data_IF_107622582834
#
_entry.id   IF_107622582834
#
_cell.length_a   1.000
_cell.length_b   1.000
_cell.length_c   1.000
_cell.angle_alpha   90.00
_cell.angle_beta   90.00
_cell.angle_gamma   90.00
#
_symmetry.space_group_name_H-M   'P 1'
#
loop_
_entity.id
_entity.type
_entity.pdbx_description
1 polymer ?
#
# COMPACT_ATOMS: atom_id res chain seq x y z
N UNK A 1 32.06 10.77 -13.37
CA UNK A 1 30.64 10.69 -12.53
C UNK A 1 31.02 11.81 -11.05
N UNK A 2 30.25 12.64 -11.03
CA UNK A 2 30.89 13.80 -10.43
C UNK A 2 30.60 13.60 -9.15
N UNK A 3 30.70 14.80 -7.99
CA UNK A 3 30.91 15.09 -6.61
C UNK A 3 29.44 15.36 -6.37
N UNK A 4 29.12 16.00 -6.97
CA UNK A 4 27.83 16.97 -7.05
C UNK A 4 26.29 15.92 -7.33
N UNK A 5 26.65 14.97 -7.84
CA UNK A 5 25.42 13.85 -8.34
C UNK A 5 25.44 13.21 -6.89
N UNK A 6 26.59 12.82 -5.70
CA UNK A 6 26.31 11.85 -4.81
C UNK A 6 25.98 13.02 -3.94
N UNK A 7 25.82 14.06 -3.81
CA UNK A 7 25.01 15.32 -2.88
C UNK A 7 23.37 15.35 -3.06
N UNK A 8 23.33 14.95 -3.75
CA UNK A 8 22.03 15.00 -4.78
C UNK A 8 21.21 13.84 -4.13
N UNK A 9 21.80 12.92 -4.41
CA UNK A 9 21.03 11.43 -3.61
C UNK A 9 21.33 10.82 -2.23
N UNK A 10 21.93 11.75 -2.03
CA UNK A 10 22.29 11.79 -0.01
C UNK A 10 21.46 12.66 0.42
N UNK A 11 20.56 13.81 -0.59
CA UNK A 11 19.96 14.55 0.05
C UNK A 11 18.39 14.00 0.10
N UNK A 12 18.11 13.27 -1.39
CA UNK A 12 16.48 12.75 -1.20
C UNK A 12 16.49 11.43 -0.42
N UNK A 13 17.85 10.58 -0.26
CA UNK A 13 17.41 9.24 0.81
C UNK A 13 17.54 9.86 2.03
N UNK A 14 17.97 11.17 2.57
CA UNK A 14 17.72 12.04 3.87
C UNK A 14 16.67 11.83 3.72
N UNK A 15 15.64 13.17 3.21
CA UNK A 15 14.42 13.22 3.23
C UNK A 15 13.94 11.93 2.80
N UNK A 16 13.71 10.60 2.31
CA UNK A 16 13.02 9.18 2.41
C UNK A 16 13.04 9.09 3.85
N UNK A 17 14.17 8.80 4.48
CA UNK A 17 14.40 8.25 5.69
C UNK A 17 13.59 9.01 6.33
N UNK A 18 13.60 10.38 6.25
CA UNK A 18 13.04 11.14 7.22
C UNK A 18 11.66 11.02 6.67
N UNK A 19 11.07 11.20 5.59
CA UNK A 19 9.64 10.90 5.66
C UNK A 19 8.95 9.41 5.95
N UNK A 20 9.60 8.84 6.31
CA UNK A 20 9.75 7.35 6.74
C UNK A 20 9.62 7.20 8.19
N UNK A 21 10.43 7.72 8.75
CA UNK A 21 10.55 8.09 10.14
C UNK A 21 9.58 8.83 10.69
N UNK A 22 8.75 9.83 9.81
CA UNK A 22 7.80 10.80 10.78
C UNK A 22 6.36 9.74 10.46
N UNK A 23 6.77 9.04 9.30
CA UNK A 23 5.36 8.25 9.02
C UNK A 23 5.09 7.32 9.94
N UNK A 24 6.40 6.24 10.34
CA UNK A 24 6.57 5.37 11.68
C UNK A 24 6.46 6.21 13.53
N UNK A 25 6.50 7.58 12.77
CA UNK A 25 6.34 8.46 14.83
C UNK A 25 4.71 9.04 14.80
N UNK A 26 4.25 8.91 13.61
CA UNK A 26 2.77 9.29 13.35
C UNK A 26 1.80 8.13 14.22
N UNK A 27 2.64 6.68 13.98
CA UNK A 27 1.89 5.65 14.54
C UNK A 27 2.14 5.25 16.13
N UNK A 28 1.11 4.91 16.34
CA UNK A 28 1.58 4.12 18.26
C UNK A 28 2.90 3.61 18.54
N UNK A 29 3.29 3.45 19.08
CA UNK A 29 4.72 3.15 19.39
C UNK A 29 4.80 1.35 19.61
N UNK A 30 3.64 0.86 19.87
CA UNK A 30 3.48 -0.92 19.74
C UNK A 30 2.89 -1.35 18.09
N UNK A 31 2.42 -0.62 17.47
CA UNK A 31 2.16 -0.93 15.70
C UNK A 31 3.71 -0.81 15.07
N UNK A 32 4.49 0.17 15.52
CA UNK A 32 6.27 -0.13 14.68
C UNK A 32 6.81 -1.05 14.37
N UNK A 33 6.80 -1.93 15.40
CA UNK A 33 7.39 -3.17 14.94
C UNK A 33 6.79 -4.12 13.77
N UNK A 34 5.58 -4.19 14.05
CA UNK A 34 4.44 -4.92 12.97
C UNK A 34 4.53 -4.13 11.85
N UNK A 35 4.46 -3.21 11.21
CA UNK A 35 4.74 -1.90 10.29
C UNK A 35 6.02 -2.48 9.82
N UNK A 36 7.02 -2.49 10.65
CA UNK A 36 8.51 -2.55 9.80
C UNK A 36 8.65 -3.84 9.62
N UNK A 37 7.99 -5.23 10.40
CA UNK A 37 7.84 -6.38 10.37
C UNK A 37 7.30 -6.67 8.50
N UNK A 38 6.04 -6.45 8.41
CA UNK A 38 4.90 -6.73 7.25
C UNK A 38 5.59 -5.57 6.00
N UNK A 39 6.27 -4.57 6.22
CA UNK A 39 6.93 -3.74 4.97
C UNK A 39 8.82 -4.24 4.93
N UNK A 40 9.13 -5.07 5.20
CA UNK A 40 10.08 -5.86 5.22
C UNK A 40 9.98 -7.53 4.63
N UNK A 41 8.94 -7.97 4.87
CA UNK A 41 7.82 -9.16 4.55
C UNK A 41 7.97 -8.72 3.11
N UNK A 42 7.06 -7.63 3.12
CA UNK A 42 6.55 -7.32 1.40
C UNK A 42 7.91 -7.28 0.88
N UNK A 43 8.41 -6.79 1.09
CA UNK A 43 10.10 -6.58 -0.16
C UNK A 43 10.57 -8.10 -0.34
N UNK A 44 10.64 -8.48 1.25
CA UNK A 44 11.26 -10.30 1.14
C UNK A 44 10.89 -11.07 1.20
N UNK A 45 9.78 -11.53 2.00
CA UNK A 45 8.90 -12.57 1.49
C UNK A 45 7.68 -12.45 1.73
N UNK A 46 7.04 -11.94 0.27
CA UNK A 46 6.06 -11.25 -0.34
C UNK A 46 4.96 -12.93 0.10
N UNK A 47 5.07 -13.77 0.02
CA UNK A 47 4.14 -15.41 0.80
C UNK A 47 3.46 -14.91 2.53
N UNK A 48 4.30 -14.32 3.18
CA UNK A 48 4.67 -14.11 4.81
C UNK A 48 3.52 -12.84 4.52
N UNK A 49 3.21 -12.07 3.82
CA UNK A 49 2.43 -10.93 4.24
C UNK A 49 1.19 -10.78 4.28
N UNK A 50 0.20 -11.73 3.92
CA UNK A 50 -1.16 -12.17 4.16
C UNK A 50 -1.37 -12.54 5.73
N UNK A 51 -0.65 -13.89 5.82
CA UNK A 51 -0.87 -14.26 7.47
C UNK A 51 -0.46 -12.91 8.51
N UNK A 52 0.56 -12.30 8.06
CA UNK A 52 1.26 -11.30 8.99
C UNK A 52 0.10 -10.24 9.37
N UNK A 53 -0.55 -9.88 8.34
CA UNK A 53 -1.42 -9.03 8.35
C UNK A 53 -2.71 -9.24 8.87
N UNK A 54 -3.07 -10.44 8.91
CA UNK A 54 -4.17 -10.94 9.27
C UNK A 54 -4.07 -11.37 10.52
N UNK A 55 -3.15 -11.70 11.45
CA UNK A 55 -2.43 -11.57 12.62
C UNK A 55 -2.80 -10.34 13.40
N UNK A 56 -1.76 -9.47 12.45
CA UNK A 56 -1.79 -7.76 13.07
C UNK A 56 -3.15 -7.19 13.01
N UNK A 57 -3.96 -7.77 12.04
CA UNK A 57 -5.21 -7.26 12.87
C UNK A 57 -6.39 -7.59 13.34
N UNK A 58 -5.74 -9.13 14.08
CA UNK A 58 -6.52 -9.91 14.96
C UNK A 58 -5.46 -9.34 16.49
N UNK A 59 -4.46 -9.12 16.43
CA UNK A 59 -3.92 -8.68 17.70
C UNK A 59 -4.58 -7.11 18.05
N UNK A 60 -4.54 -6.45 16.70
CA UNK A 60 -5.80 -5.11 16.99
C UNK A 60 -7.02 -5.47 17.56
N UNK A 61 -7.87 -6.42 17.26
CA UNK A 61 -9.14 -6.25 17.64
C UNK A 61 -9.10 -6.97 19.06
N UNK A 62 -7.91 -7.72 19.20
CA UNK A 62 -8.37 -8.52 20.79
C UNK A 62 -7.36 -7.28 22.05
N UNK A 63 -6.90 -6.36 21.59
CA UNK A 63 -6.44 -4.89 22.33
C UNK A 63 -4.73 -6.18 22.65
N UNK A 64 -4.10 -6.66 22.09
CA UNK A 64 -3.12 -7.68 22.60
C UNK A 64 -2.14 -6.43 22.14
N UNK A 65 -2.09 -5.20 22.11
CA UNK A 65 -0.81 -4.38 21.43
C UNK A 65 -0.92 -3.58 22.68
N UNK A 66 -1.30 -3.52 23.36
CA UNK A 66 -1.26 -2.58 24.71
C UNK A 66 -0.26 -2.38 25.88
N UNK A 67 0.62 -1.91 25.77
CA UNK A 67 2.19 -1.81 26.99
C UNK A 67 1.61 0.07 27.42
N UNK A 68 0.87 0.40 28.04
CA UNK A 68 0.35 1.99 28.35
C UNK A 68 -0.64 1.95 29.27
N UNK A 69 -0.94 1.49 30.93
CA UNK A 69 -1.30 1.88 31.66
C UNK A 69 -3.30 3.08 32.16
N UNK A 70 -3.49 2.35 31.00
CA UNK A 70 -4.98 2.51 31.13
C UNK A 70 -6.13 1.76 30.58
N UNK A 71 -6.43 1.39 31.47
CA UNK A 71 -7.61 0.28 30.81
C UNK A 71 -8.79 0.31 29.92
N UNK A 72 -9.23 -0.48 28.69
CA UNK A 72 -10.10 -0.17 27.77
C UNK A 72 -9.92 0.35 26.91
N UNK A 73 -9.77 -0.17 25.72
CA UNK A 73 -9.76 -0.20 24.05
C UNK A 73 -11.38 -0.41 24.26
N UNK A 74 -12.14 0.54 23.91
CA UNK A 74 -13.79 0.54 23.78
C UNK A 74 -13.99 0.04 22.96
N UNK A 75 -14.88 -1.51 22.51
CA UNK A 75 -15.21 -1.72 21.43
C UNK A 75 -15.97 -0.91 20.15
N UNK A 76 -15.76 0.39 20.89
CA UNK A 76 -15.44 1.44 19.57
C UNK A 76 -14.69 1.86 18.63
N UNK A 77 -13.25 1.42 19.12
CA UNK A 77 -11.91 1.73 18.57
C UNK A 77 -11.34 0.93 17.68
N UNK A 78 -11.90 -0.49 17.28
CA UNK A 78 -11.23 -1.46 17.03
C UNK A 78 -11.17 -0.43 15.45
N UNK A 79 -12.38 -0.98 14.47
CA UNK A 79 -12.36 -0.43 13.80
C UNK A 79 -11.58 0.85 13.06
N UNK A 80 -11.64 2.11 13.54
CA UNK A 80 -10.41 3.28 13.63
C UNK A 80 -8.75 2.56 13.65
N UNK A 81 -8.48 1.39 14.35
CA UNK A 81 -7.43 1.46 14.98
C UNK A 81 -6.75 0.57 13.41
N UNK A 82 -7.67 -0.50 13.01
CA UNK A 82 -7.66 -1.14 11.96
C UNK A 82 -7.03 -0.62 10.78
N UNK A 83 -8.18 0.45 10.78
CA UNK A 83 -8.09 1.71 9.27
C UNK A 83 -6.91 2.44 9.04
N UNK A 84 -6.60 2.86 10.47
CA UNK A 84 -5.24 2.91 10.66
C UNK A 84 -3.83 2.57 10.59
N UNK A 85 -3.89 0.84 10.91
CA UNK A 85 -2.73 0.40 10.50
C UNK A 85 -2.66 -0.24 9.08
N UNK A 86 -3.77 -0.27 9.09
CA UNK A 86 -3.84 -0.48 6.97
C UNK A 86 -3.36 0.74 6.49
N UNK A 87 -3.93 1.84 6.42
CA UNK A 87 -3.65 3.35 5.80
C UNK A 87 -1.91 3.17 6.05
N UNK A 88 -1.37 3.23 7.51
CA UNK A 88 0.37 3.57 7.76
C UNK A 88 0.69 2.66 6.61
N UNK A 89 0.49 1.24 6.62
CA UNK A 89 1.30 -0.03 6.18
C UNK A 89 1.18 0.06 4.58
N UNK A 90 -0.10 0.26 3.76
CA UNK A 90 0.05 0.86 2.45
C UNK A 90 1.06 1.98 2.00
N UNK A 91 1.25 2.88 2.73
CA UNK A 91 2.23 3.84 2.64
C UNK A 91 3.83 3.34 3.01
N UNK A 92 3.66 2.88 4.21
CA UNK A 92 5.39 2.27 4.16
C UNK A 92 5.67 1.16 3.40
N UNK A 93 4.56 0.38 2.58
CA UNK A 93 5.25 -0.36 1.33
C UNK A 93 5.00 0.24 0.39
N UNK A 94 4.39 1.34 -0.16
CA UNK A 94 4.41 1.98 -1.48
C UNK A 94 5.88 3.21 -1.31
N UNK A 95 6.10 3.84 0.12
CA UNK A 95 7.63 4.28 -0.02
C UNK A 95 8.51 2.97 0.08
N UNK A 96 8.78 1.82 0.59
CA UNK A 96 9.04 1.38 0.56
C UNK A 96 9.99 0.41 -0.81
N UNK A 97 9.18 0.41 -2.00
CA UNK A 97 9.41 0.54 -3.14
C UNK A 97 10.21 1.33 -3.59
N UNK A 98 10.61 2.22 -3.27
CA UNK A 98 11.87 2.55 -3.74
C UNK A 98 13.08 2.20 -3.14
N UNK A 99 13.04 1.21 -2.23
CA UNK A 99 14.06 0.94 -1.77
C UNK A 99 14.65 -1.13 -2.45
N UNK A 100 13.58 -1.46 -2.10
CA UNK A 100 13.22 -2.67 -3.17
C UNK A 100 12.85 -2.87 -4.55
N UNK A 101 12.50 -1.71 -5.18
CA UNK A 101 11.64 -1.84 -6.73
C UNK A 101 10.47 -1.70 -6.84
N UNK A 102 9.43 -1.04 -7.75
CA UNK A 102 7.90 -0.69 -7.85
C UNK A 102 7.31 -1.94 -7.97
N UNK A 103 8.17 -3.23 -8.41
CA UNK A 103 7.34 -4.34 -8.64
C UNK A 103 6.91 -5.20 -7.69
N UNK A 104 7.92 -5.26 -6.14
CA UNK A 104 7.66 -5.24 -4.91
C UNK A 104 6.52 -4.60 -3.92
N UNK A 105 6.35 -3.37 -4.35
CA UNK A 105 5.80 -2.54 -4.03
C UNK A 105 3.87 -3.33 -4.03
N UNK A 106 4.14 -2.81 -5.66
CA UNK A 106 2.72 -3.38 -6.32
C UNK A 106 2.50 -5.00 -6.03
N UNK A 107 3.18 -5.67 -5.95
CA UNK A 107 2.75 -6.94 -5.23
C UNK A 107 2.73 -6.94 -3.97
N UNK A 108 3.24 -6.34 -2.74
CA UNK A 108 2.69 -6.26 -1.66
C UNK A 108 1.56 -5.42 -1.25
N UNK A 109 1.48 -4.42 -1.97
CA UNK A 109 -0.44 -3.73 -2.29
C UNK A 109 -1.05 -4.34 -2.37
N UNK A 110 -1.09 -5.46 -3.70
CA UNK A 110 -1.60 -6.51 -4.24
C UNK A 110 -2.48 -7.12 -2.71
N UNK A 111 -1.08 -7.80 -2.21
CA UNK A 111 -1.46 -8.83 -0.90
C UNK A 111 -1.51 -8.30 -0.07
N UNK A 112 -1.84 -7.30 0.78
CA UNK A 112 -2.11 -6.34 1.80
C UNK A 112 -4.04 -6.47 1.51
N UNK A 113 -4.18 -5.96 0.03
CA UNK A 113 -5.64 -6.10 -0.29
C UNK A 113 -6.32 -7.59 0.12
N UNK A 114 -6.00 -8.14 -0.86
CA UNK A 114 -6.12 -9.86 -0.22
C UNK A 114 -6.13 -10.31 1.14
N UNK A 115 -5.59 -9.34 1.93
CA UNK A 115 -5.38 -10.00 3.32
C UNK A 115 -7.14 -9.16 3.98
N UNK A 116 -7.40 -8.20 3.69
CA UNK A 116 -8.45 -7.78 4.68
C UNK A 116 -9.86 -8.23 3.80
N UNK A 117 -10.70 -8.17 4.93
CA UNK A 117 -12.12 -8.44 4.35
C UNK A 117 -13.03 -7.32 3.85
N UNK A 118 -13.96 -7.72 3.11
CA UNK A 118 -14.58 -6.63 2.39
C UNK A 118 -15.60 -5.58 3.18
N UNK A 119 -16.00 -5.24 4.03
CA UNK A 119 -16.04 -4.20 5.55
C UNK A 119 -14.73 -3.04 5.30
N UNK A 120 -13.97 -3.68 5.82
CA UNK A 120 -12.58 -3.00 6.09
C UNK A 120 -11.88 -2.72 4.47
N UNK A 121 -11.90 -3.10 3.94
CA UNK A 121 -11.45 -2.38 2.72
C UNK A 121 -12.17 -1.47 2.29
N UNK A 122 -13.93 -1.30 2.41
CA UNK A 122 -14.70 0.01 2.53
C UNK A 122 -14.27 1.00 3.26
N UNK A 123 -14.31 0.53 4.40
CA UNK A 123 -13.55 1.45 5.45
C UNK A 123 -12.44 1.95 5.05
N UNK A 124 -11.32 1.49 4.69
CA UNK A 124 -9.96 2.08 4.54
C UNK A 124 -10.15 2.88 3.53
N UNK A 125 -11.12 2.42 2.16
CA UNK A 125 -11.03 3.40 0.79
C UNK A 125 -11.96 4.58 1.35
N UNK A 126 -13.14 5.12 2.14
CA UNK A 126 -14.18 5.70 2.39
C UNK A 126 -12.94 7.18 3.27
N UNK A 127 -11.86 6.74 3.92
CA UNK A 127 -10.53 7.45 4.39
C UNK A 127 -10.42 8.66 3.32
N UNK A 128 -10.67 7.82 1.85
CA UNK A 128 -9.66 8.36 0.76
C UNK A 128 -7.97 8.07 0.52
N UNK A 129 -7.38 8.47 -0.83
CA UNK A 129 -6.36 8.30 -0.66
C UNK A 129 -5.47 9.01 0.49
N UNK A 130 -4.27 7.87 0.79
CA UNK A 130 -3.50 8.49 1.92
C UNK A 130 -2.68 9.40 1.40
N UNK A 131 -2.06 10.32 0.41
CA UNK A 131 -1.96 10.99 -0.36
C UNK A 131 -2.77 11.11 -2.01
N UNK A 132 -3.44 12.65 -1.55
CA UNK A 132 -3.85 13.03 -2.89
C UNK A 132 -4.87 14.16 -2.34
N UNK A 133 -5.22 14.90 -3.34
CA UNK A 133 -6.06 15.75 -3.47
C UNK A 133 -7.34 15.35 -2.48
N UNK A 134 -7.88 15.60 -1.51
CA UNK A 134 -9.45 15.22 -1.06
C UNK A 134 -10.39 15.21 -1.78
N UNK A 135 -10.47 16.46 -3.03
CA UNK A 135 -11.55 15.94 -3.95
C UNK A 135 -11.01 15.40 -5.20
N UNK A 136 -11.77 14.72 -5.65
CA UNK A 136 -12.33 14.00 -6.57
C UNK A 136 -11.70 14.10 -7.76
N UNK A 137 -10.28 12.74 -7.87
CA UNK A 137 -9.55 12.85 -9.06
C UNK A 137 -10.82 11.94 -9.66
N UNK A 138 -11.18 13.02 -11.05
CA UNK A 138 -12.00 11.79 -11.99
C UNK A 138 -11.37 10.22 -12.56
N UNK A 139 -12.05 9.51 -12.53
CA UNK A 139 -11.28 7.90 -13.12
C UNK A 139 -10.02 8.08 -13.50
N UNK A 140 -10.24 8.90 -15.05
CA UNK A 140 -9.69 8.83 -15.68
C UNK A 140 -7.99 9.70 -15.51
N UNK A 141 -8.39 10.53 -14.55
CA UNK A 141 -7.08 11.48 -14.07
C UNK A 141 -6.38 10.41 -13.72
N UNK A 142 -7.27 9.52 -12.69
CA UNK A 142 -6.61 8.50 -11.60
C UNK A 142 -5.79 7.58 -12.81
N UNK A 143 -6.64 7.13 -13.93
CA UNK A 143 -5.69 6.81 -14.84
C UNK A 143 -4.07 7.10 -15.43
N UNK A 144 -4.45 8.54 -15.63
CA UNK A 144 -3.46 9.04 -16.24
C UNK A 144 -2.18 9.06 -15.34
N UNK A 145 -2.41 9.50 -13.86
CA UNK A 145 -1.05 9.77 -13.03
C UNK A 145 -0.72 8.29 -12.71
N UNK A 146 -1.30 7.42 -12.83
CA UNK A 146 -0.86 5.44 -12.83
C UNK A 146 -0.18 5.14 -14.15
N UNK A 147 -0.65 5.63 -15.30
CA UNK A 147 0.12 5.74 -16.84
C UNK A 147 1.56 6.63 -16.31
N UNK A 148 1.69 7.90 -15.99
CA UNK A 148 2.57 8.67 -15.59
C UNK A 148 3.75 8.31 -15.27
N UNK A 149 2.86 7.79 -13.53
CA UNK A 149 4.38 6.83 -12.89
C UNK A 149 4.28 6.00 -13.63
N UNK A 150 4.03 4.92 -14.13
CA UNK A 150 4.39 3.70 -14.45
C UNK A 150 5.48 4.17 -15.79
N UNK A 151 5.25 5.31 -16.89
CA UNK A 151 6.43 5.40 -17.83
C UNK A 151 7.47 6.26 -16.87
N UNK A 152 7.50 6.88 -15.92
CA UNK A 152 8.38 6.81 -15.49
C UNK A 152 9.53 5.92 -14.67
N UNK A 153 8.67 4.52 -14.64
CA UNK A 153 9.68 3.60 -14.06
C UNK A 153 10.24 2.59 -15.19
N UNK A 154 9.38 2.37 -15.69
CA UNK A 154 8.89 1.55 -17.42
C UNK A 154 10.02 1.85 -18.48
N UNK A 155 9.90 3.67 -18.65
CA UNK A 155 10.44 4.19 -19.61
C UNK A 155 10.12 3.50 -21.02
N UNK A 156 10.33 3.42 -22.05
CA UNK A 156 10.35 2.98 -23.54
C UNK A 156 9.54 1.40 -23.24
N UNK A 157 9.81 1.12 -22.32
CA UNK A 157 8.50 -0.93 -21.92
C UNK A 157 7.11 -0.25 -21.62
N UNK A 158 6.79 0.70 -21.10
CA UNK A 158 5.44 1.01 -20.85
C UNK A 158 4.85 1.01 -21.64
N UNK A 159 4.60 1.20 -23.31
CA UNK A 159 3.60 1.40 -23.86
C UNK A 159 3.53 -0.47 -24.31
N UNK A 160 4.66 -0.99 -24.72
CA UNK A 160 4.71 -2.47 -24.90
C UNK A 160 3.60 -3.18 -23.98
N UNK A 161 4.36 -2.57 -22.89
CA UNK A 161 3.68 -3.77 -21.61
C UNK A 161 2.29 -3.24 -21.06
N UNK A 162 1.61 -2.31 -21.58
CA UNK A 162 0.46 -1.73 -21.46
C UNK A 162 -0.54 -2.22 -22.41
N UNK A 163 -0.04 -2.40 -23.76
CA UNK A 163 -0.96 -3.30 -24.89
C UNK A 163 -0.81 -4.73 -24.38
N UNK A 164 0.03 -4.97 -23.65
CA UNK A 164 -0.07 -6.63 -23.67
C UNK A 164 -0.61 -6.81 -21.98
N UNK A 165 -1.19 -6.04 -21.35
CA UNK A 165 -1.90 -5.91 -20.43
C UNK A 165 -3.66 -5.74 -20.57
N UNK A 166 -3.44 -4.98 -21.69
CA UNK A 166 -5.06 -4.80 -22.41
C UNK A 166 -5.44 -5.89 -22.82
N UNK A 167 -4.45 -6.40 -23.88
CA UNK A 167 -4.98 -7.92 -24.32
C UNK A 167 -4.89 -8.80 -22.90
N UNK A 168 -4.35 -9.02 -22.26
CA UNK A 168 -4.72 -10.09 -21.16
C UNK A 168 -5.80 -9.84 -20.47
N UNK A 169 -6.17 -8.60 -19.94
CA UNK A 169 -7.41 -8.19 -19.85
C UNK A 169 -8.54 -8.73 -20.77
N UNK A 170 -8.56 -7.90 -21.73
CA UNK A 170 -9.68 -8.90 -23.20
C UNK A 170 -9.85 -10.21 -22.99
N UNK A 171 -8.76 -11.03 -23.14
CA UNK A 171 -8.66 -12.67 -23.21
C UNK A 171 -9.34 -13.01 -21.29
N UNK A 172 -8.48 -12.28 -20.37
CA UNK A 172 -9.60 -12.68 -19.17
C UNK A 172 -11.23 -12.28 -19.27
N UNK A 173 -11.50 -11.34 -19.76
CA UNK A 173 -12.88 -11.18 -19.70
C UNK A 173 -13.63 -12.07 -20.49
N UNK A 174 -12.88 -12.04 -22.06
CA UNK A 174 -13.40 -12.97 -22.85
C UNK A 174 -13.49 -14.62 -22.42
N UNK A 175 -12.90 -14.72 -21.44
CA UNK A 175 -12.78 -15.98 -20.71
C UNK A 175 -13.65 -16.19 -19.82
N UNK A 176 -13.84 -15.27 -18.95
CA UNK A 176 -14.73 -15.27 -17.75
C UNK A 176 -16.10 -14.38 -17.68
N UNK A 177 -16.20 -14.15 -19.04
CA UNK A 177 -18.02 -13.84 -19.69
C UNK A 177 -18.74 -15.00 -20.46
N UNK A 178 -18.04 -15.99 -19.48
CA UNK A 178 -19.39 -17.74 -19.44
C UNK A 178 -19.89 -17.54 -18.06
N UNK A 179 -20.71 -16.34 -17.59
CA UNK A 179 -22.11 -16.38 -16.67
C UNK A 179 -22.77 -14.38 -16.67
N UNK A 180 -23.14 -14.41 -17.66
CA UNK A 180 -24.30 -13.33 -16.88
C UNK A 180 -24.01 -11.84 -16.63
N UNK A 181 -24.00 -10.72 -17.06
CA UNK A 181 -24.70 -9.95 -17.35
C UNK A 181 -24.13 -8.32 -17.76
N UNK A 182 -25.21 -8.51 -18.97
CA UNK A 182 -25.17 -7.05 -19.56
C UNK A 182 -24.57 -5.57 -18.89
N UNK A 183 -23.40 -4.89 -19.42
CA UNK A 183 -23.62 -3.29 -19.88
C UNK A 183 -22.07 -2.86 -19.81
N UNK A 184 -21.81 -2.48 -20.78
CA UNK A 184 -20.88 -1.75 -20.68
C UNK A 184 -21.24 -0.53 -21.07
#
# INVERSE_FOLDING_TARGET
>A
MSSADNTSLLTEATALITSWRNALSLSPAELRPILIACTLAGANFPKLLIPLVQQALTDIAEGSLSISLTPVVSSSDILPNQVHFIRRLREALYKGSALCGGPYGINALGAVNFALDPDLVTAVNNHGPVRGPKNATTPEEYYRRGRDLFQAIYQHHTEPILRKLETAVKIWCKAFSLTHMEEC
#
